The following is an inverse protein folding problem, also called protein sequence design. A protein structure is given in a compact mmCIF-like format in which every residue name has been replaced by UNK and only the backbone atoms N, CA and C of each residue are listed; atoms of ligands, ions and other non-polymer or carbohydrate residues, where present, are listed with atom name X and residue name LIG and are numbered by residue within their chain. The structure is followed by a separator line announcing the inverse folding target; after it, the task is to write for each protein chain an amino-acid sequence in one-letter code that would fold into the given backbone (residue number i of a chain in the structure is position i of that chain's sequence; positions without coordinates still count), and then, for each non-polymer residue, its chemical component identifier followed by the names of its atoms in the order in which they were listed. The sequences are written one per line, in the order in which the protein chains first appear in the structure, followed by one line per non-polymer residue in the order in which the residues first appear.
data_IF_646383687201
#
_entry.id   IF_646383687201
#
_cell.length_a   1.000
_cell.length_b   1.000
_cell.length_c   1.000
_cell.angle_alpha   90.00
_cell.angle_beta   90.00
_cell.angle_gamma   90.00
#
_symmetry.space_group_name_H-M   'P 1'
#
loop_
_entity.id
_entity.type
_entity.pdbx_description
1 polymer ?
#
# COMPACT_ATOMS: atom_id res chain seq x y z
N UNK A 1 -70.38 -19.36 -45.69
CA UNK A 1 -68.88 -20.26 -46.04
C UNK A 1 -68.07 -18.80 -44.90
N UNK A 2 -67.41 -18.70 -43.77
CA UNK A 2 -66.58 -17.50 -43.18
C UNK A 2 -65.51 -18.45 -42.85
N UNK A 3 -64.18 -18.24 -43.83
CA UNK A 3 -63.20 -18.37 -43.06
C UNK A 3 -62.55 -17.58 -41.93
N UNK A 4 -62.50 -18.02 -40.85
CA UNK A 4 -61.40 -17.49 -40.12
C UNK A 4 -60.25 -17.51 -40.10
N UNK A 5 -59.16 -16.72 -40.05
CA UNK A 5 -58.03 -16.89 -39.61
C UNK A 5 -57.32 -16.50 -38.23
N UNK A 6 -57.48 -17.45 -37.43
CA UNK A 6 -56.54 -16.89 -36.78
C UNK A 6 -54.92 -16.57 -36.44
N UNK A 7 -54.18 -15.56 -36.22
CA UNK A 7 -52.93 -14.82 -36.49
C UNK A 7 -52.49 -15.42 -34.84
N UNK A 8 -51.99 -15.70 -34.91
CA UNK A 8 -50.62 -16.74 -33.98
C UNK A 8 -49.70 -15.65 -33.90
N UNK A 9 -49.55 -14.60 -32.78
CA UNK A 9 -48.66 -13.88 -32.30
C UNK A 9 -47.78 -14.68 -31.48
N UNK A 10 -46.69 -14.97 -31.89
CA UNK A 10 -45.59 -15.14 -30.98
C UNK A 10 -44.53 -14.05 -30.62
N UNK A 11 -44.63 -13.46 -29.06
CA UNK A 11 -43.85 -13.01 -28.39
C UNK A 11 -42.56 -13.46 -27.90
N UNK A 12 -41.29 -13.19 -28.62
CA UNK A 12 -40.05 -13.07 -28.46
C UNK A 12 -39.83 -12.32 -26.88
N UNK A 13 -39.84 -13.10 -25.86
CA UNK A 13 -39.13 -12.66 -24.81
C UNK A 13 -37.92 -12.65 -24.83
N UNK A 14 -37.10 -11.16 -25.38
CA UNK A 14 -35.79 -11.32 -24.95
C UNK A 14 -34.83 -11.88 -23.83
N UNK A 15 -34.42 -12.61 -23.22
CA UNK A 15 -33.94 -12.31 -21.77
C UNK A 15 -32.55 -11.45 -22.32
N UNK A 16 -32.56 -10.58 -21.57
CA UNK A 16 -31.46 -9.97 -21.10
C UNK A 16 -30.79 -10.11 -19.79
N UNK A 17 -29.71 -11.32 -20.21
CA UNK A 17 -28.54 -11.82 -19.14
C UNK A 17 -28.11 -10.83 -18.93
N UNK A 18 -28.34 -10.15 -17.56
CA UNK A 18 -27.49 -9.12 -17.21
C UNK A 18 -25.85 -10.05 -16.79
N UNK A 19 -24.83 -10.04 -17.20
CA UNK A 19 -23.73 -10.76 -17.06
C UNK A 19 -23.29 -9.92 -15.67
N UNK A 20 -23.68 -10.52 -14.49
CA UNK A 20 -22.81 -9.99 -13.19
C UNK A 20 -21.36 -10.21 -13.61
N UNK A 21 -20.10 -9.08 -13.97
CA UNK A 21 -19.12 -9.74 -13.77
C UNK A 21 -18.27 -9.52 -12.65
N UNK A 22 -18.20 -11.21 -12.19
CA UNK A 22 -17.91 -11.47 -11.33
C UNK A 22 -16.50 -10.51 -10.65
N UNK A 23 -16.20 -10.06 -9.64
CA UNK A 23 -15.14 -8.75 -8.94
C UNK A 23 -13.81 -9.95 -9.40
N UNK A 24 -12.88 -8.82 -10.22
CA UNK A 24 -11.67 -9.89 -10.26
C UNK A 24 -10.77 -8.88 -8.83
N UNK A 25 -10.51 -10.21 -8.50
CA UNK A 25 -9.57 -10.13 -7.04
C UNK A 25 -8.33 -10.56 -6.87
N UNK A 26 -7.28 -10.20 -6.85
CA UNK A 26 -6.00 -10.99 -5.79
C UNK A 26 -5.64 -10.65 -4.84
N UNK A 27 -5.11 -11.77 -4.34
CA UNK A 27 -5.43 -11.88 -2.65
C UNK A 27 -3.88 -12.37 -2.40
N UNK A 28 -3.09 -11.51 -1.26
CA UNK A 28 -1.80 -12.37 -0.98
C UNK A 28 -2.13 -12.25 1.05
N UNK A 29 -1.74 -13.44 1.55
CA UNK A 29 -1.28 -13.25 3.01
C UNK A 29 -0.04 -12.95 2.97
N UNK A 30 0.29 -12.79 3.68
CA UNK A 30 1.45 -12.46 4.69
C UNK A 30 1.71 -12.60 6.28
N UNK A 31 2.90 -13.16 6.83
CA UNK A 31 3.30 -13.86 7.92
C UNK A 31 2.84 -12.91 9.21
N UNK A 32 2.41 -13.30 10.58
CA UNK A 32 2.35 -12.67 11.37
C UNK A 32 3.60 -12.76 12.53
N UNK A 33 3.60 -11.41 12.79
CA UNK A 33 4.78 -10.47 14.14
C UNK A 33 6.26 -10.52 13.43
N UNK A 34 5.87 -10.17 12.23
CA UNK A 34 7.15 -9.61 11.30
C UNK A 34 7.23 -8.26 11.36
N UNK A 35 6.77 -7.18 11.92
CA UNK A 35 6.50 -5.80 11.90
C UNK A 35 7.47 -5.20 12.39
N UNK A 36 8.52 -5.50 12.90
CA UNK A 36 10.08 -4.97 13.01
C UNK A 36 10.82 -4.76 12.33
N UNK A 37 10.69 -4.68 10.73
CA UNK A 37 11.71 -4.09 9.71
C UNK A 37 12.61 -4.98 9.49
N UNK A 38 14.10 -5.25 9.56
CA UNK A 38 14.96 -5.78 9.31
C UNK A 38 14.77 -7.11 10.59
N UNK A 39 14.08 -6.74 11.46
CA UNK A 39 14.15 -7.78 12.21
C UNK A 39 14.30 -7.40 13.63
N UNK A 40 14.72 -6.43 13.82
CA UNK A 40 15.57 -5.41 15.42
C UNK A 40 14.97 -4.10 15.53
N UNK A 41 13.78 -3.80 14.91
CA UNK A 41 12.57 -2.24 15.07
C UNK A 41 12.00 -2.75 16.36
N UNK A 42 11.92 -1.77 17.30
CA UNK A 42 11.22 -1.44 18.68
C UNK A 42 10.08 -0.69 18.21
N UNK A 43 9.28 -0.91 18.78
CA UNK A 43 8.00 0.12 18.71
C UNK A 43 8.48 1.28 19.32
N UNK A 44 7.54 2.27 19.52
CA UNK A 44 7.11 3.43 19.83
C UNK A 44 6.73 3.16 21.46
N UNK A 45 6.90 3.97 23.07
CA UNK A 45 6.79 3.90 24.18
C UNK A 45 5.44 4.25 24.53
N UNK A 46 4.55 5.03 23.36
CA UNK A 46 3.29 5.53 23.97
C UNK A 46 2.36 4.52 23.52
N UNK A 47 1.17 4.02 24.10
CA UNK A 47 0.05 3.00 24.22
C UNK A 47 -0.55 3.10 22.80
N UNK A 48 -0.79 4.47 22.11
CA UNK A 48 -1.22 4.48 21.14
C UNK A 48 -0.45 3.38 20.01
N UNK A 49 0.53 2.92 19.99
CA UNK A 49 1.08 2.12 18.78
C UNK A 49 1.04 0.41 19.41
N UNK A 50 0.01 0.11 19.48
CA UNK A 50 -0.22 -1.33 19.78
C UNK A 50 0.64 -2.38 18.80
N UNK A 51 0.96 -3.62 19.82
CA UNK A 51 1.67 -5.08 19.05
C UNK A 51 0.72 -5.25 17.83
N UNK A 52 1.12 -5.52 16.63
CA UNK A 52 0.49 -5.75 15.48
C UNK A 52 -0.01 -5.06 14.76
N UNK A 53 -0.43 -3.48 15.46
CA UNK A 53 -0.87 -2.77 14.64
C UNK A 53 -0.09 -2.38 13.38
N UNK A 54 1.14 -2.42 12.98
CA UNK A 54 1.88 -2.00 11.86
C UNK A 54 2.15 -3.22 11.23
N UNK A 55 1.74 -4.62 11.49
CA UNK A 55 2.07 -5.84 10.91
C UNK A 55 1.00 -6.68 9.97
N UNK A 56 1.20 -6.35 8.40
CA UNK A 56 0.23 -6.45 7.60
C UNK A 56 -0.08 -7.96 7.63
N UNK A 57 -1.03 -8.76 7.64
CA UNK A 57 -1.71 -9.79 7.70
C UNK A 57 -2.07 -10.55 6.26
N UNK A 58 -2.92 -9.17 5.61
CA UNK A 58 -3.58 -9.63 4.51
C UNK A 58 -3.52 -8.74 3.10
N UNK A 59 -3.25 -8.73 2.28
CA UNK A 59 -3.71 -7.23 1.00
C UNK A 59 -4.66 -8.14 -0.03
N UNK A 60 -5.77 -7.49 0.02
CA UNK A 60 -6.76 -7.73 -1.09
C UNK A 60 -6.84 -6.30 -2.15
N UNK A 61 -6.41 -6.59 -3.54
CA UNK A 61 -6.96 -5.68 -4.82
C UNK A 61 -8.00 -6.43 -5.78
N UNK A 62 -9.41 -5.45 -5.87
CA UNK A 62 -10.46 -6.22 -6.64
C UNK A 62 -11.11 -4.63 -7.42
N UNK A 63 -10.95 -5.11 -8.54
CA UNK A 63 -11.39 -4.49 -9.71
C UNK A 63 -13.02 -4.52 -9.34
N UNK A 64 -13.44 -3.28 -9.23
CA UNK A 64 -15.05 -3.26 -9.42
C UNK A 64 -15.35 -2.04 -10.08
N UNK A 65 -16.19 -2.32 -11.24
CA UNK A 65 -15.96 -1.49 -12.70
C UNK A 65 -14.64 -1.03 -12.98
N UNK A 66 -14.95 0.29 -13.27
CA UNK A 66 -13.88 1.16 -13.18
C UNK A 66 -12.92 1.58 -11.80
N UNK A 67 -12.93 0.99 -11.04
CA UNK A 67 -12.38 1.25 -9.73
C UNK A 67 -11.61 0.19 -9.58
N UNK A 68 -10.41 0.14 -8.91
CA UNK A 68 -9.66 -0.21 -8.08
C UNK A 68 -9.02 -0.28 -6.70
N UNK A 69 -10.27 -1.46 -6.00
CA UNK A 69 -10.62 -1.25 -4.53
C UNK A 69 -9.16 -1.97 -3.44
N UNK A 70 -8.67 -1.08 -2.77
CA UNK A 70 -7.29 -1.56 -1.95
C UNK A 70 -7.81 -2.08 -0.31
N UNK A 71 -7.34 -3.29 0.20
CA UNK A 71 -7.48 -3.67 1.14
C UNK A 71 -6.09 -4.30 2.12
N UNK A 72 -5.73 -3.35 3.43
CA UNK A 72 -4.96 -4.39 3.85
C UNK A 72 -5.38 -4.54 5.04
N UNK A 73 -5.28 -5.67 5.72
CA UNK A 73 -5.83 -6.28 6.85
C UNK A 73 -4.21 -6.33 8.22
N UNK A 74 -3.86 -5.66 8.83
CA UNK A 74 -3.41 -5.65 10.10
C UNK A 74 -3.72 -6.56 11.12
N UNK A 75 -2.33 -7.29 12.27
CA UNK A 75 -3.10 -7.93 13.22
C UNK A 75 -2.94 -6.95 14.64
N UNK A 76 -3.80 -6.06 13.92
CA UNK A 76 -4.80 -5.31 15.87
C UNK A 76 -5.76 -4.68 15.14
N UNK A 77 -6.29 -4.31 16.13
CA UNK A 77 -7.95 -3.45 16.17
C UNK A 77 -7.09 -2.04 15.98
N UNK A 78 -7.46 -1.44 14.39
CA UNK A 78 -7.47 -0.18 14.60
C UNK A 78 -7.76 0.67 15.40
N UNK A 79 -7.58 1.91 15.77
CA UNK A 79 -8.04 3.22 16.73
C UNK A 79 -7.65 4.34 15.90
N UNK A 80 -8.21 5.30 16.30
CA UNK A 80 -7.85 6.55 15.79
C UNK A 80 -7.84 7.44 17.07
N UNK A 81 -6.89 7.45 17.58
CA UNK A 81 -5.86 8.10 19.00
C UNK A 81 -6.04 9.57 18.23
N UNK A 82 -5.60 9.76 17.75
CA UNK A 82 -5.29 11.47 16.91
C UNK A 82 -6.80 12.00 16.09
N UNK A 83 -7.54 11.49 16.42
CA UNK A 83 -9.09 12.23 15.46
C UNK A 83 -8.73 12.39 14.38
N UNK A 84 -7.99 11.35 13.73
CA UNK A 84 -8.26 11.52 11.75
C UNK A 84 -9.50 11.48 11.23
N UNK A 85 -10.69 11.40 12.20
CA UNK A 85 -11.96 10.97 11.35
C UNK A 85 -12.05 10.09 10.96
N UNK A 86 -10.97 8.79 10.00
CA UNK A 86 -10.85 7.91 9.42
C UNK A 86 -10.86 6.46 9.37
N UNK A 87 -10.96 6.40 10.58
CA UNK A 87 -11.25 5.35 12.04
C UNK A 87 -9.62 4.43 12.73
N UNK A 88 -8.69 5.01 12.02
CA UNK A 88 -7.01 4.76 12.12
C UNK A 88 -6.29 6.11 11.93
N UNK A 89 -5.09 6.00 12.44
CA UNK A 89 -4.20 7.44 12.77
C UNK A 89 -2.44 7.11 12.40
N UNK A 90 -2.19 6.28 13.31
CA UNK A 90 -0.93 5.97 13.15
C UNK A 90 -0.16 5.06 11.87
N UNK A 91 -0.95 4.22 11.18
CA UNK A 91 -0.38 3.70 10.35
C UNK A 91 -0.66 4.58 8.90
N UNK A 92 0.57 4.43 7.73
CA UNK A 92 0.28 4.98 6.43
C UNK A 92 1.06 3.68 5.62
N UNK A 93 0.21 3.22 4.74
CA UNK A 93 0.12 2.52 3.74
C UNK A 93 0.97 2.29 1.91
N UNK A 94 2.02 2.18 1.41
CA UNK A 94 2.27 2.28 0.25
C UNK A 94 2.04 1.13 -0.80
N UNK A 95 1.09 0.85 -1.36
CA UNK A 95 1.17 -0.04 -2.42
C UNK A 95 1.54 0.24 -4.00
N UNK A 96 3.28 -0.38 -3.92
CA UNK A 96 3.43 -0.48 -5.27
C UNK A 96 2.91 -1.15 -6.20
N UNK A 97 2.83 -0.63 -7.80
CA UNK A 97 2.51 -1.75 -8.83
C UNK A 97 3.57 -1.57 -9.61
N UNK A 98 3.85 -2.80 -10.05
CA UNK A 98 4.20 -2.80 -11.55
C UNK A 98 3.29 -3.63 -12.49
N UNK A 99 3.34 -2.99 -13.44
CA UNK A 99 1.98 -3.09 -14.79
C UNK A 99 2.67 -2.55 -15.75
N UNK A 100 3.85 -2.37 -16.21
CA UNK A 100 4.89 -1.69 -17.42
C UNK A 100 6.21 -2.30 -17.26
N UNK A 101 6.81 -2.28 -18.33
CA UNK A 101 7.95 -2.97 -18.13
C UNK A 101 9.02 -2.23 -17.77
N UNK A 102 8.84 -0.70 -17.74
CA UNK A 102 10.07 0.42 -17.07
C UNK A 102 9.16 0.85 -15.88
N UNK A 103 9.76 1.21 -14.89
CA UNK A 103 9.51 1.75 -13.72
C UNK A 103 10.81 2.45 -13.20
N UNK A 104 10.05 2.75 -11.63
CA UNK A 104 11.09 3.47 -11.07
C UNK A 104 11.78 2.78 -9.61
N UNK A 105 13.29 2.50 -9.74
CA UNK A 105 13.97 1.94 -8.88
C UNK A 105 13.81 2.63 -7.26
N UNK A 106 13.96 3.84 -6.82
CA UNK A 106 14.17 4.40 -5.50
C UNK A 106 12.27 4.40 -5.17
N UNK A 107 12.38 4.08 -3.90
CA UNK A 107 11.27 4.03 -2.84
C UNK A 107 10.78 5.55 -3.09
N UNK A 108 9.52 5.82 -2.68
CA UNK A 108 9.06 7.58 -1.95
C UNK A 108 9.94 7.96 -0.74
N UNK A 109 10.12 9.07 -1.19
CA UNK A 109 10.89 9.74 0.03
C UNK A 109 10.52 9.66 1.59
N UNK A 110 11.61 9.39 2.14
CA UNK A 110 11.24 8.90 3.62
C UNK A 110 11.29 7.12 3.50
N UNK A 111 11.16 6.30 2.78
CA UNK A 111 10.77 4.92 2.93
C UNK A 111 12.72 4.32 2.81
N UNK A 112 13.62 5.16 2.41
CA UNK A 112 14.99 4.58 2.13
C UNK A 112 14.89 3.32 1.78
N UNK A 113 14.14 3.00 0.80
CA UNK A 113 14.32 1.52 0.25
C UNK A 113 14.74 1.83 -1.18
N UNK A 114 14.83 0.90 -2.16
CA UNK A 114 15.17 0.80 -3.58
C UNK A 114 14.19 -0.72 -4.23
N UNK A 115 13.88 -1.04 -5.13
CA UNK A 115 13.63 -2.08 -5.97
C UNK A 115 14.44 -2.47 -6.85
N UNK A 116 14.63 -4.07 -6.55
CA UNK A 116 15.35 -4.82 -7.33
C UNK A 116 15.56 -4.58 -8.83
N UNK A 117 16.45 -4.53 -9.86
CA UNK A 117 16.04 -4.38 -11.11
C UNK A 117 15.56 -5.96 -11.46
N UNK A 118 14.53 -5.15 -12.67
CA UNK A 118 13.22 -6.50 -12.79
C UNK A 118 12.18 -6.33 -12.04
N UNK A 119 12.40 -5.05 -10.77
CA UNK A 119 11.05 -5.28 -9.72
C UNK A 119 10.58 -3.71 -9.59
N UNK A 120 11.19 -2.78 -10.20
CA UNK A 120 10.94 -1.86 -10.62
C UNK A 120 9.12 -0.89 -10.77
N UNK A 121 8.90 -0.50 -9.97
CA UNK A 121 7.27 0.09 -10.26
C UNK A 121 7.28 1.22 -10.94
N UNK A 122 5.52 1.40 -11.30
CA UNK A 122 5.44 2.08 -11.79
C UNK A 122 4.26 3.67 -11.59
N UNK A 123 3.17 2.40 -10.36
CA UNK A 123 2.53 3.13 -9.73
C UNK A 123 2.28 2.89 -8.63
N UNK A 124 1.58 4.27 -7.72
CA UNK A 124 1.90 3.89 -5.93
C UNK A 124 0.56 4.29 -5.99
N UNK A 125 -0.18 3.28 -4.91
CA UNK A 125 -1.36 3.67 -3.92
C UNK A 125 -1.31 4.24 -2.82
N UNK A 126 -1.17 5.14 -1.93
CA UNK A 126 -0.90 6.02 -0.57
C UNK A 126 -2.15 4.92 0.08
N UNK A 127 -2.50 4.82 0.98
CA UNK A 127 -3.52 4.72 2.18
C UNK A 127 -2.89 5.75 3.08
N UNK A 128 -3.77 6.19 3.34
CA UNK A 128 -2.87 7.67 4.27
C UNK A 128 -4.55 8.06 5.52
N UNK A 129 -4.01 8.11 7.00
CA UNK A 129 -5.05 8.91 7.49
C UNK A 129 -5.06 10.24 7.21
N UNK A 130 -4.25 10.89 6.76
CA UNK A 130 -4.41 12.31 6.48
C UNK A 130 -5.12 12.47 5.37
N UNK A 131 -5.51 13.91 4.86
CA UNK A 131 -7.03 14.32 3.92
C UNK A 131 -5.79 14.16 2.58
N UNK A 132 -6.77 13.36 1.42
CA UNK A 132 -6.08 13.55 0.02
C UNK A 132 -5.36 14.95 -0.26
N UNK A 133 -6.00 16.33 0.02
CA UNK A 133 -5.34 17.25 -0.33
C UNK A 133 -3.74 17.68 0.09
N UNK A 134 -3.58 17.03 1.60
CA UNK A 134 -2.36 16.92 2.14
C UNK A 134 -1.69 15.87 1.50
N UNK A 135 -1.56 14.85 1.33
CA UNK A 135 -0.82 13.65 0.58
C UNK A 135 -0.53 14.66 -0.73
N UNK A 136 -1.62 14.72 -1.41
CA UNK A 136 -1.21 15.22 -3.15
C UNK A 136 0.15 16.77 -3.31
N UNK A 137 0.10 17.50 -2.00
CA UNK A 137 0.65 18.87 -1.56
C UNK A 137 2.16 18.59 -0.89
N UNK A 138 2.40 17.12 -0.19
CA UNK A 138 3.38 16.68 0.21
C UNK A 138 4.04 15.65 -1.04
N UNK A 139 3.46 15.02 -1.83
CA UNK A 139 3.65 14.43 -3.47
C UNK A 139 4.88 15.35 -4.05
N UNK A 140 3.63 17.02 -4.39
CA UNK A 140 4.02 18.10 -5.40
C UNK A 140 5.16 18.56 -4.78
N UNK A 141 5.68 18.89 -3.40
CA UNK A 141 6.61 19.51 -2.95
C UNK A 141 8.24 18.47 -2.62
N UNK A 142 7.88 16.85 -2.40
CA UNK A 142 8.98 16.35 -2.10
C UNK A 142 9.23 14.96 -2.94
N UNK A 143 8.53 15.06 -3.53
CA UNK A 143 8.30 13.74 -5.33
C UNK A 143 7.96 14.26 -6.53
N UNK A 144 8.06 15.90 -7.20
CA UNK A 144 7.30 16.46 -8.10
C UNK A 144 7.79 15.77 -9.03
N UNK A 145 9.22 14.51 -9.11
CA UNK A 145 9.21 13.58 -10.82
C UNK A 145 8.13 12.35 -10.61
N UNK A 146 7.65 12.17 -9.07
CA UNK A 146 6.88 11.30 -9.09
C UNK A 146 5.11 11.35 -9.19
N UNK A 147 4.70 12.32 -8.87
CA UNK A 147 3.65 12.96 -8.64
C UNK A 147 2.70 12.46 -9.38
N UNK A 148 3.00 12.29 -10.97
CA UNK A 148 1.90 11.45 -11.56
C UNK A 148 1.85 10.13 -11.82
N UNK A 149 2.50 9.53 -11.01
CA UNK A 149 2.66 8.14 -10.56
C UNK A 149 2.24 7.65 -9.05
N UNK A 150 2.01 8.80 -8.59
CA UNK A 150 1.29 8.23 -7.63
C UNK A 150 -0.04 8.89 -7.19
N UNK A 151 -1.22 7.60 -6.65
CA UNK A 151 -2.60 7.68 -6.92
C UNK A 151 -3.05 8.17 -5.45
N UNK A 152 -3.92 8.85 -5.03
CA UNK A 152 -4.56 8.52 -3.48
C UNK A 152 -5.88 8.95 -3.38
N UNK A 153 -6.34 7.82 -2.64
CA UNK A 153 -8.17 8.09 -2.89
C UNK A 153 -8.56 9.09 -2.12
N UNK A 154 -10.17 9.52 -2.92
CA UNK A 154 -10.36 10.55 -2.35
C UNK A 154 -11.22 10.20 -0.61
N UNK A 155 -11.25 9.14 -0.67
CA UNK A 155 -11.72 8.48 1.43
C UNK A 155 -10.49 7.15 1.56
N UNK A 156 -9.67 7.22 2.51
CA UNK A 156 -8.99 6.06 2.99
C UNK A 156 -10.27 6.00 4.29
N UNK A 157 -10.08 4.31 4.61
CA UNK A 157 -11.33 4.33 6.08
C UNK A 157 -10.62 2.78 6.65
N UNK A 158 -10.29 3.19 8.14
CA UNK A 158 -9.86 2.01 8.48
C UNK A 158 -11.37 1.59 9.57
N UNK A 159 -11.55 0.41 9.57
CA UNK A 159 -12.37 -0.29 10.10
C UNK A 159 -12.30 -2.09 10.50
N UNK A 160 -12.52 -1.94 12.21
CA UNK A 160 -11.71 -3.35 12.95
C UNK A 160 -10.13 -3.31 12.70
N UNK A 161 -9.92 -4.37 11.78
CA UNK A 161 -8.45 -4.48 11.14
C UNK A 161 -7.94 -3.68 9.94
N UNK A 162 -9.28 -4.18 9.01
CA UNK A 162 -8.86 -3.29 7.66
C UNK A 162 -8.92 -1.58 7.25
N UNK A 163 -7.64 -1.34 6.86
CA UNK A 163 -7.62 -0.22 5.98
C UNK A 163 -7.96 -0.36 4.49
N UNK A 164 -8.74 0.32 4.12
CA UNK A 164 -9.39 0.20 2.64
C UNK A 164 -9.51 1.69 1.98
N UNK A 165 -9.12 1.96 0.42
CA UNK A 165 -9.17 2.79 -0.54
C UNK A 165 -9.71 2.54 -1.78
N UNK A 166 -10.13 3.30 -2.48
CA UNK A 166 -10.38 2.82 -4.00
C UNK A 166 -9.80 4.20 -4.80
N UNK A 167 -9.17 3.66 -5.72
CA UNK A 167 -8.91 4.72 -7.10
C UNK A 167 -9.60 4.56 -8.66
N UNK A 168 -9.52 4.67 -9.14
CA UNK A 168 -9.90 4.86 -10.85
C UNK A 168 -8.67 4.24 -11.09
N UNK A 169 -9.18 2.94 -12.24
CA UNK A 169 -8.04 2.08 -12.84
C UNK A 169 -7.49 3.18 -14.11
N UNK A 170 -8.50 4.26 -14.39
CA UNK A 170 -7.55 4.85 -15.43
C UNK A 170 -6.32 5.97 -14.70
N UNK A 171 -6.19 5.94 -13.40
CA UNK A 171 -4.97 6.28 -12.28
C UNK A 171 -3.51 5.59 -12.93
N UNK A 172 -4.00 4.09 -12.66
CA UNK A 172 -3.21 3.29 -12.13
C UNK A 172 -2.54 2.90 -14.02
N UNK A 173 -3.19 2.67 -14.74
CA UNK A 173 -2.62 3.06 -16.24
C UNK A 173 -3.18 1.29 -16.47
N UNK A 174 -2.12 0.85 -16.90
CA UNK A 174 -1.96 -0.71 -17.30
C UNK A 174 -3.27 -1.04 -18.05
N UNK A 175 -3.25 -2.32 -18.42
CA UNK A 175 -4.46 -3.07 -19.18
C UNK A 175 -5.87 -2.92 -18.20
N UNK A 176 -5.49 -2.55 -16.36
CA UNK A 176 -7.05 -2.99 -15.82
C UNK A 176 -6.72 -4.46 -15.16
N UNK A 177 -5.65 -5.17 -15.93
CA UNK A 177 -6.19 -6.74 -15.62
C UNK A 177 -5.72 -6.72 -13.95
N UNK A 178 -6.11 -6.58 -12.73
CA UNK A 178 -5.29 -6.12 -11.52
C UNK A 178 -4.45 -7.63 -10.85
N UNK A 179 -4.94 -8.63 -11.79
CA UNK A 179 -4.64 -10.16 -11.72
C UNK A 179 -3.13 -10.46 -12.16
N UNK A 180 -3.08 -9.17 -13.19
CA UNK A 180 -1.67 -9.83 -13.62
C UNK A 180 -0.82 -8.94 -13.23
N UNK A 181 -0.82 -8.06 -12.66
CA UNK A 181 0.13 -6.71 -12.21
C UNK A 181 0.87 -7.52 -11.05
N UNK A 182 2.13 -7.41 -10.98
CA UNK A 182 3.03 -7.23 -9.52
C UNK A 182 2.79 -5.96 -8.35
N UNK A 183 2.99 -6.41 -6.69
CA UNK A 183 3.03 -5.78 -6.00
C UNK A 183 3.90 -6.20 -4.94
N UNK A 184 3.79 -4.71 -4.57
CA UNK A 184 4.95 -5.09 -2.63
C UNK A 184 4.28 -3.76 -2.24
N UNK A 185 3.39 -4.21 -0.74
CA UNK A 185 3.11 -3.26 0.32
C UNK A 185 3.88 -3.15 1.02
N UNK A 186 4.24 -1.78 1.44
CA UNK A 186 4.91 -1.10 2.64
C UNK A 186 3.92 -0.61 3.63
N UNK A 187 4.31 -0.87 5.14
CA UNK A 187 3.42 -0.22 6.29
C UNK A 187 4.71 0.62 6.72
N UNK A 188 4.19 1.92 7.03
CA UNK A 188 5.09 2.63 7.56
C UNK A 188 4.18 3.39 8.63
N UNK A 189 5.25 4.01 9.44
CA UNK A 189 4.25 5.30 10.69
C UNK A 189 3.87 6.59 9.57
N UNK A 190 2.55 7.19 10.16
CA UNK A 190 2.51 8.57 9.28
C UNK A 190 3.07 9.68 10.80
N UNK A 191 3.33 10.06 9.96
CA UNK A 191 4.09 11.40 10.84
C UNK A 191 3.42 12.89 10.41
N UNK A 192 2.39 13.54 11.20
CA UNK A 192 2.19 14.66 10.87
C UNK A 192 3.04 16.20 10.67
N UNK A 193 4.09 15.80 10.97
CA UNK A 193 5.22 17.00 10.68
C UNK A 193 6.29 16.36 10.62
N UNK A 194 6.33 15.69 9.01
CA UNK A 194 8.01 15.31 8.95
C UNK A 194 8.72 15.49 8.70
N UNK A 195 10.13 15.19 8.69
CA UNK A 195 11.59 16.13 8.00
C UNK A 195 11.02 15.95 6.60
N UNK A 196 11.89 17.55 6.68
CA UNK A 196 11.66 18.18 5.25
C UNK A 196 11.31 17.42 3.89
N UNK A 197 12.92 16.00 3.93
CA UNK A 197 12.31 15.42 2.61
C UNK A 197 11.14 14.61 2.78
N UNK A 198 10.87 13.91 3.62
CA UNK A 198 10.12 12.86 3.75
C UNK A 198 8.36 13.01 3.48
N UNK A 199 7.87 11.84 3.07
CA UNK A 199 6.38 11.89 2.18
C UNK A 199 5.86 11.47 3.70
N UNK A 200 4.95 12.42 4.82
CA UNK A 200 4.35 12.16 5.63
C UNK A 200 5.17 10.93 6.51
N UNK A 201 6.10 10.40 6.36
CA UNK A 201 6.55 9.35 7.11
C UNK A 201 7.58 9.50 8.31
N UNK A 202 7.60 8.66 9.11
CA UNK A 202 8.38 8.97 10.19
C UNK A 202 9.43 7.97 10.60
N UNK A 203 10.51 8.76 10.59
CA UNK A 203 12.04 7.77 10.75
C UNK A 203 12.36 7.02 11.67
N UNK A 204 12.83 5.85 11.77
CA UNK A 204 12.99 5.09 12.39
C UNK A 204 14.68 5.70 13.07
N UNK A 205 14.83 5.89 14.38
CA UNK A 205 15.97 6.07 15.16
C UNK A 205 16.61 5.23 15.86
N UNK A 206 17.60 5.19 16.40
CA UNK A 206 18.52 4.36 16.92
C UNK A 206 17.65 3.70 18.33
N UNK A 207 17.32 4.80 19.30
CA UNK A 207 16.78 4.20 19.96
C UNK A 207 15.22 4.97 20.04
N UNK A 208 14.21 4.09 20.54
CA UNK A 208 12.68 4.23 20.41
C UNK A 208 12.54 5.59 21.93
N UNK A 209 11.36 5.95 20.68
CA UNK A 209 11.01 7.48 21.84
C UNK A 209 9.73 7.15 22.13
N UNK A 210 8.68 8.46 22.25
CA UNK A 210 7.37 8.21 22.73
C UNK A 210 6.80 8.15 21.38
N UNK A 211 6.72 8.56 20.59
CA UNK A 211 6.17 8.38 19.21
C UNK A 211 7.37 8.10 17.98
N UNK A 212 8.53 7.46 18.34
CA UNK A 212 9.63 6.97 17.19
C UNK A 212 9.83 5.68 17.63
N UNK A 213 9.91 4.79 16.53
CA UNK A 213 10.46 3.12 16.36
C UNK A 213 11.78 3.47 16.45
N UNK A 214 12.74 2.34 17.38
CA UNK A 214 13.61 2.35 17.81
C UNK A 214 14.60 1.37 17.13
N UNK A 215 15.98 1.12 17.01
CA UNK A 215 16.75 -0.13 16.21
C UNK A 215 17.17 -0.02 15.31
N UNK A 216 16.61 1.17 14.61
CA UNK A 216 17.64 1.89 12.87
C UNK A 216 19.00 2.16 13.33
N UNK A 217 19.03 3.26 12.62
CA UNK A 217 20.40 4.05 12.55
C UNK A 217 20.22 5.44 12.35
N UNK A 218 20.64 6.40 13.38
CA UNK A 218 20.69 7.92 13.31
C UNK A 218 21.57 8.12 12.01
N UNK A 219 21.84 8.02 10.98
CA UNK A 219 22.66 8.19 9.96
C UNK A 219 22.14 7.80 9.06
N UNK A 220 20.83 7.56 9.20
CA UNK A 220 19.33 7.13 7.96
C UNK A 220 20.01 6.39 6.83
N UNK A 221 20.85 5.18 7.33
CA UNK A 221 20.89 4.05 6.12
C UNK A 221 20.13 2.99 6.07
N UNK A 222 19.25 2.95 7.47
CA UNK A 222 18.14 2.16 7.61
C UNK A 222 17.09 2.41 6.83
N UNK A 223 16.30 1.21 6.37
CA UNK A 223 14.93 1.20 6.16
C UNK A 223 13.68 1.31 6.93
N UNK A 224 13.39 2.69 6.45
CA UNK A 224 12.30 3.15 7.64
C UNK A 224 10.79 2.38 7.12
N UNK A 225 10.99 1.19 7.61
CA UNK A 225 9.92 0.30 7.10
C UNK A 225 9.64 -0.25 7.96
N UNK A 226 8.36 -0.71 8.54
CA UNK A 226 7.79 -1.80 9.71
C UNK A 226 7.33 -3.22 9.00
N UNK A 227 7.18 -3.22 7.99
CA UNK A 227 6.88 -4.27 7.56
C UNK A 227 6.07 -3.85 5.83
N UNK A 228 6.62 -5.27 5.20
CA UNK A 228 6.17 -5.40 3.83
C UNK A 228 5.69 -6.75 3.30
N UNK A 229 4.93 -6.82 2.27
CA UNK A 229 3.92 -7.84 1.72
C UNK A 229 5.59 -9.01 1.61
N UNK A 230 5.12 -10.25 1.94
CA UNK A 230 6.69 -11.23 1.67
C UNK A 230 5.92 -12.54 0.95
N UNK A 231 6.81 -12.93 0.23
CA UNK A 231 6.37 -14.23 -0.80
C UNK A 231 7.51 -15.35 0.02
N UNK A 232 7.19 -16.67 -0.78
CA UNK A 232 8.46 -17.90 -0.58
C UNK A 232 9.46 -17.22 -1.30
N UNK A 233 9.73 -16.49 -2.27
CA UNK A 233 10.83 -16.48 -2.91
C UNK A 233 11.39 -14.93 -2.67
N UNK A 234 10.83 -13.80 -1.78
CA UNK A 234 11.18 -12.60 -1.46
C UNK A 234 10.90 -12.62 0.30
N UNK A 235 11.60 -12.86 1.43
CA UNK A 235 11.42 -12.45 2.38
C UNK A 235 11.69 -10.98 3.36
N UNK A 236 10.50 -10.66 3.92
CA UNK A 236 11.09 -9.54 4.63
C UNK A 236 12.43 -9.19 5.15
N UNK A 237 13.05 -10.63 5.67
CA UNK A 237 14.23 -10.29 6.51
C UNK A 237 15.35 -9.79 5.58
N UNK A 238 15.43 -10.46 4.10
CA UNK A 238 16.22 -10.30 3.39
C UNK A 238 16.19 -9.05 2.24
N UNK A 239 14.60 -8.85 1.68
CA UNK A 239 14.44 -7.18 1.31
C UNK A 239 14.75 -5.95 2.34
N UNK A 240 14.94 -6.25 3.60
CA UNK A 240 15.19 -5.00 4.28
C UNK A 240 16.37 -5.15 4.90
N UNK A 241 16.88 -5.96 4.78
CA UNK A 241 18.32 -6.47 4.92
C UNK A 241 19.29 -5.13 4.23
N UNK A 242 19.77 -4.57 5.08
CA UNK A 242 20.53 -3.38 4.64
C UNK A 242 22.37 -2.95 5.51
N UNK A 243 23.14 -2.42 4.76
CA UNK A 243 24.44 -2.34 5.66
C UNK A 243 24.79 -0.83 5.64
N UNK A 244 25.39 -0.08 6.96
CA UNK A 244 25.84 1.35 6.92
C UNK A 244 27.32 1.10 7.00
N UNK A 245 27.50 2.22 6.58
CA UNK A 245 29.27 2.73 6.58
C UNK A 245 29.45 3.61 7.90
N UNK A 246 30.68 4.08 8.11
CA UNK A 246 31.09 4.30 9.27
C UNK A 246 30.40 5.90 9.93
N UNK A 247 30.03 6.26 8.69
CA UNK A 247 29.68 7.70 9.14
C UNK A 247 27.91 7.27 8.96
N UNK A 248 27.01 6.12 8.97
CA UNK A 248 25.87 6.22 8.79
C UNK A 248 25.38 5.97 6.96
N UNK A 249 26.36 6.54 6.42
CA UNK A 249 25.93 6.39 4.78
C UNK A 249 25.55 4.88 4.63
N UNK A 250 24.51 5.07 3.74
CA UNK A 250 23.77 4.07 2.55
C UNK A 250 25.12 3.03 2.12
N UNK A 251 25.23 1.75 2.57
CA UNK A 251 26.67 1.09 1.89
C UNK A 251 26.10 -0.26 1.18
N UNK A 252 24.72 -0.57 1.58
CA UNK A 252 23.95 -1.59 0.95
C UNK A 252 22.42 -0.74 1.33
N UNK A 253 21.44 -0.62 0.24
CA UNK A 253 20.04 -0.16 0.81
C UNK A 253 19.20 -1.36 1.16
N UNK A 254 18.30 -1.62 1.61
CA UNK A 254 16.91 -2.22 1.80
C UNK A 254 16.34 -2.75 0.71
N UNK A 255 16.04 -3.64 -0.26
CA UNK A 255 16.31 -3.26 -1.88
C UNK A 255 14.42 -4.62 -1.73
N UNK A 256 13.64 -3.71 -2.24
CA UNK A 256 12.21 -5.12 -2.36
C UNK A 256 12.12 -5.64 -3.69
N UNK A 257 11.36 -6.53 -3.61
CA UNK A 257 10.76 -7.37 -4.84
C UNK A 257 9.68 -7.24 -4.85
N UNK A 258 9.21 -6.83 -6.25
CA UNK A 258 7.50 -7.16 -6.62
C UNK A 258 7.24 -8.74 -7.13
N UNK A 259 6.02 -8.89 -5.62
CA UNK A 259 5.29 -9.81 -5.39
C UNK A 259 4.18 -9.95 -6.30
N UNK A 260 3.96 -11.35 -7.11
CA UNK A 260 3.14 -11.69 -8.24
C UNK A 260 2.41 -13.06 -7.26
N UNK A 261 1.20 -12.89 -8.17
CA UNK A 261 -0.12 -13.86 -7.35
C UNK A 261 0.05 -15.21 -8.18
#
# INVERSE_FOLDING_TARGET
MKNNKTALAICLASLLALGTSAAQAVVFDDPKGDDKGPGNYIYPTDSVYKAGSFDITKVAITKNGDQAEFAVDVNSSLEDPWGMGVGFSVQMIFIFIKNAPDGHADGLPGLNVKFAPGHEWNKVVILSPQKKARVVGEAQTKAPKLVADISVPNTTRGNNRTIKGSVPLSELGGDGNVDAWAYQVIMQSNEGFPAAGDLLTRKVNEYEGQHRFGGGNDGDCDPHVMDVLESADAKQSEMLAYTCGPNGESVKPATLKMIKK
#
